data_IF_114819737803
#
_entry.id   IF_114819737803
#
_cell.length_a   1.000
_cell.length_b   1.000
_cell.length_c   1.000
_cell.angle_alpha   90.00
_cell.angle_beta   90.00
_cell.angle_gamma   90.00
#
_symmetry.space_group_name_H-M   'P 1'
#
loop_
_entity.id
_entity.type
_entity.pdbx_description
1 polymer ?
#
# COMPACT_ATOMS: atom_id res chain seq x y z
N UNK A 1 -18.64 15.20 -20.70
CA UNK A 1 -18.01 14.32 -21.53
C UNK A 1 -16.37 14.63 -20.74
N UNK A 2 -15.87 13.53 -20.06
CA UNK A 2 -14.29 13.62 -19.22
C UNK A 2 -13.26 13.80 -20.76
N UNK A 3 -12.70 14.77 -20.51
CA UNK A 3 -11.93 15.48 -22.13
C UNK A 3 -10.62 14.17 -21.40
N UNK A 4 -11.02 13.27 -22.55
CA UNK A 4 -9.43 11.48 -22.64
C UNK A 4 -8.00 12.79 -22.61
N UNK A 5 -7.33 12.72 -21.06
CA UNK A 5 -5.89 13.16 -21.32
C UNK A 5 -4.98 12.15 -22.54
N UNK A 6 -4.50 12.86 -23.16
CA UNK A 6 -3.15 12.11 -24.25
C UNK A 6 -2.11 11.80 -23.14
N UNK A 7 -1.52 12.93 -22.50
CA UNK A 7 -0.81 13.25 -21.82
C UNK A 7 -0.56 13.66 -20.16
N UNK A 8 -0.06 12.74 -19.53
CA UNK A 8 0.35 14.01 -18.22
C UNK A 8 1.35 14.04 -17.47
N UNK A 9 1.75 15.17 -17.42
CA UNK A 9 2.91 15.77 -16.41
C UNK A 9 3.28 14.84 -14.71
N UNK A 10 4.50 13.83 -14.86
CA UNK A 10 4.14 13.36 -13.63
C UNK A 10 5.68 14.13 -12.72
N UNK A 11 5.19 14.56 -11.54
CA UNK A 11 5.88 15.14 -10.66
C UNK A 11 5.76 14.71 -9.63
N UNK A 12 7.82 15.29 -9.10
CA UNK A 12 7.22 14.90 -7.30
C UNK A 12 8.42 16.31 -6.77
N UNK A 13 8.00 16.75 -5.19
CA UNK A 13 8.13 17.80 -4.84
C UNK A 13 8.56 18.81 -5.86
N UNK A 14 7.48 19.20 -6.61
CA UNK A 14 7.57 20.38 -7.78
C UNK A 14 8.33 20.05 -9.22
N UNK A 15 9.27 19.22 -9.28
CA UNK A 15 9.90 18.66 -10.00
C UNK A 15 9.62 17.81 -11.13
N UNK A 16 9.63 18.10 -12.49
CA UNK A 16 9.07 16.94 -13.32
C UNK A 16 10.46 15.82 -13.68
N UNK A 17 9.53 14.58 -13.10
CA UNK A 17 9.93 13.20 -13.25
C UNK A 17 10.17 12.75 -14.64
N UNK A 18 8.94 13.36 -15.26
CA UNK A 18 8.65 12.46 -16.82
C UNK A 18 7.34 12.70 -17.01
N UNK A 19 6.72 12.06 -18.52
CA UNK A 19 5.63 12.32 -18.51
C UNK A 19 5.65 10.76 -19.24
N UNK A 20 4.15 10.97 -19.13
CA UNK A 20 3.11 9.51 -19.35
C UNK A 20 2.33 10.09 -20.60
N UNK A 21 2.34 9.32 -21.99
CA UNK A 21 1.55 9.59 -23.20
C UNK A 21 1.18 8.41 -23.76
N UNK A 22 -0.38 8.55 -24.02
CA UNK A 22 -0.78 7.45 -24.82
C UNK A 22 -0.80 7.87 -26.00
N UNK A 23 -1.01 6.62 -27.02
CA UNK A 23 -0.10 7.20 -28.51
C UNK A 23 -1.03 5.27 -29.22
N UNK A 24 -1.68 5.35 -29.72
CA UNK A 24 -2.36 4.17 -30.46
C UNK A 24 -2.84 3.43 -29.54
N UNK A 25 -3.17 3.49 -28.33
CA UNK A 25 -3.70 2.80 -27.20
C UNK A 25 -2.59 2.09 -25.81
N UNK A 26 -1.66 2.62 -26.64
CA UNK A 26 -0.33 2.14 -25.75
C UNK A 26 0.41 3.21 -24.85
N UNK A 27 0.32 3.44 -23.44
CA UNK A 27 0.98 4.26 -22.57
C UNK A 27 2.25 3.87 -22.84
N UNK A 28 3.17 5.13 -22.84
CA UNK A 28 4.79 5.46 -22.87
C UNK A 28 5.26 6.24 -21.37
N UNK A 29 5.98 5.98 -21.08
CA UNK A 29 6.74 6.55 -20.20
C UNK A 29 8.45 7.51 -20.48
N UNK A 30 8.65 8.43 -20.52
CA UNK A 30 9.92 9.29 -20.40
C UNK A 30 10.16 10.18 -19.69
N UNK A 31 11.08 10.18 -19.26
CA UNK A 31 12.02 10.78 -17.85
C UNK A 31 12.37 12.04 -18.83
N UNK A 32 12.22 13.57 -17.90
CA UNK A 32 12.57 14.16 -18.05
C UNK A 32 14.23 14.26 -18.21
N UNK A 33 14.74 15.63 -18.91
CA UNK A 33 16.00 15.91 -19.38
C UNK A 33 16.82 15.86 -17.54
N UNK A 34 16.37 17.30 -16.77
CA UNK A 34 16.09 17.05 -15.73
C UNK A 34 16.16 15.92 -14.82
N UNK A 35 15.26 15.39 -14.82
CA UNK A 35 15.62 14.22 -13.35
C UNK A 35 16.31 13.31 -14.18
N UNK A 36 16.79 12.95 -15.45
CA UNK A 36 17.94 12.27 -15.45
C UNK A 36 19.39 12.81 -15.33
N UNK A 37 19.11 14.08 -15.12
CA UNK A 37 20.84 14.20 -14.09
C UNK A 37 21.00 14.55 -12.78
N UNK A 38 19.15 14.81 -12.16
CA UNK A 38 19.70 14.65 -10.55
C UNK A 38 18.96 13.95 -9.47
N UNK A 39 18.22 13.20 -10.38
CA UNK A 39 17.13 12.02 -10.34
C UNK A 39 17.25 10.73 -9.36
N UNK A 40 16.40 9.89 -9.71
CA UNK A 40 16.59 8.80 -9.43
C UNK A 40 15.57 7.64 -10.67
N UNK A 41 15.81 6.62 -10.24
CA UNK A 41 15.03 5.49 -11.01
C UNK A 41 13.85 5.36 -10.25
N UNK A 42 12.96 5.99 -10.49
CA UNK A 42 11.15 5.28 -9.91
C UNK A 42 11.06 4.07 -9.94
N UNK A 43 11.07 3.48 -10.56
CA UNK A 43 10.87 1.92 -10.68
C UNK A 43 12.35 0.96 -11.16
N UNK A 44 13.18 0.25 -10.15
CA UNK A 44 14.78 -0.13 -11.18
C UNK A 44 14.41 -1.04 -11.81
N UNK A 45 13.26 -1.62 -11.72
CA UNK A 45 13.32 -2.92 -12.97
C UNK A 45 12.83 -2.51 -13.95
N UNK A 46 11.19 -1.86 -13.83
CA UNK A 46 10.59 -1.46 -14.89
C UNK A 46 10.99 -0.06 -15.76
N UNK A 47 11.21 1.12 -15.01
CA UNK A 47 11.68 2.20 -15.77
C UNK A 47 13.38 2.83 -15.12
N UNK A 48 14.44 2.22 -15.24
CA UNK A 48 15.84 2.34 -15.31
C UNK A 48 15.95 4.22 -15.52
N UNK A 49 16.57 4.36 -14.67
CA UNK A 49 17.02 6.03 -15.10
C UNK A 49 17.80 5.97 -16.49
N UNK A 50 17.29 6.06 -17.62
CA UNK A 50 17.57 5.96 -18.55
C UNK A 50 17.46 7.04 -19.95
N UNK A 51 17.82 7.57 -20.61
CA UNK A 51 17.38 8.38 -21.85
C UNK A 51 16.49 7.63 -22.98
N UNK A 52 15.41 7.34 -22.55
CA UNK A 52 14.57 6.96 -23.74
C UNK A 52 13.22 6.63 -23.34
N UNK A 53 12.28 6.10 -24.12
CA UNK A 53 10.90 5.67 -24.17
C UNK A 53 10.73 4.25 -23.57
N UNK A 54 10.13 4.49 -23.05
CA UNK A 54 9.83 3.26 -22.40
C UNK A 54 8.41 2.73 -22.80
N UNK A 55 7.86 1.42 -22.88
CA UNK A 55 6.71 1.15 -22.82
C UNK A 55 6.03 0.01 -22.39
N UNK A 56 5.20 -0.42 -21.48
CA UNK A 56 4.82 -1.94 -20.50
C UNK A 56 5.04 -3.22 -21.28
N UNK A 57 5.56 -4.18 -20.63
CA UNK A 57 5.83 -4.95 -21.52
C UNK A 57 4.60 -5.64 -21.63
N UNK A 58 3.92 -5.91 -20.21
CA UNK A 58 2.75 -6.50 -20.89
C UNK A 58 1.53 -5.19 -20.06
N UNK A 59 -0.14 -5.57 -20.24
CA UNK A 59 -0.95 -4.95 -20.04
C UNK A 59 -1.35 -5.59 -18.31
N UNK A 60 -0.63 -5.53 -17.52
CA UNK A 60 -1.46 -6.18 -16.52
C UNK A 60 -2.21 -5.06 -15.72
N UNK A 61 -2.01 -3.60 -15.40
CA UNK A 61 -1.92 -2.63 -15.27
C UNK A 61 -3.27 -1.33 -16.04
N UNK A 62 -4.01 -2.07 -17.05
CA UNK A 62 -4.61 -1.24 -18.00
C UNK A 62 -3.79 -0.46 -19.21
N UNK A 63 -2.72 -0.82 -18.96
CA UNK A 63 -1.03 -0.62 -19.93
C UNK A 63 -0.33 0.26 -18.87
N UNK A 64 -0.58 0.25 -17.55
CA UNK A 64 0.72 1.58 -16.84
C UNK A 64 1.79 0.71 -16.62
N UNK A 65 2.62 1.15 -15.99
CA UNK A 65 4.01 0.47 -14.71
C UNK A 65 3.30 0.39 -14.09
N UNK A 66 3.67 -0.63 -13.30
CA UNK A 66 3.14 -0.85 -11.76
C UNK A 66 3.23 0.04 -10.99
N UNK A 67 4.47 1.57 -11.22
CA UNK A 67 4.98 1.94 -10.08
C UNK A 67 3.27 3.26 -10.61
N UNK A 68 3.27 3.25 -11.21
CA UNK A 68 1.73 4.51 -11.65
C UNK A 68 0.41 3.89 -10.83
N UNK A 69 0.38 2.45 -11.32
CA UNK A 69 -0.51 1.86 -10.65
C UNK A 69 -0.64 1.87 -9.19
N UNK A 70 0.38 1.89 -8.60
CA UNK A 70 0.40 1.88 -7.46
C UNK A 70 -0.58 3.08 -6.52
N UNK A 71 -0.13 4.63 -7.45
CA UNK A 71 -1.17 5.94 -7.10
C UNK A 71 -2.65 5.70 -7.31
N UNK A 72 -3.25 4.41 -8.29
CA UNK A 72 -4.21 4.15 -7.98
C UNK A 72 -5.22 3.81 -7.35
N UNK A 73 -6.38 4.26 -6.82
CA UNK A 73 -7.23 3.32 -5.65
C UNK A 73 -7.21 1.80 -6.05
N UNK A 74 -7.81 1.33 -4.92
CA UNK A 74 -7.86 -0.17 -4.88
C UNK A 74 -9.33 -0.21 -4.00
N UNK A 75 -9.68 -1.58 -3.88
CA UNK A 75 -10.55 -1.81 -3.00
C UNK A 75 -11.34 -0.71 -2.89
N UNK A 76 -11.90 0.08 -1.48
CA UNK A 76 -12.60 0.80 -0.80
C UNK A 76 -12.13 1.84 -1.83
N UNK A 77 -11.12 2.54 -2.26
CA UNK A 77 -10.85 3.89 -2.93
C UNK A 77 -11.77 3.62 -4.34
N UNK A 78 -11.30 2.69 -5.14
CA UNK A 78 -12.01 2.68 -6.23
C UNK A 78 -13.55 2.38 -6.08
N UNK A 79 -14.26 1.46 -5.01
CA UNK A 79 -15.42 1.51 -4.68
C UNK A 79 -16.49 3.02 -4.57
N UNK A 80 -15.53 3.98 -3.81
CA UNK A 80 -16.13 5.35 -3.41
C UNK A 80 -15.79 5.84 -4.48
N UNK A 81 -14.94 5.83 -5.28
CA UNK A 81 -14.67 6.55 -6.67
C UNK A 81 -15.93 6.31 -7.84
N UNK A 82 -16.01 5.08 -8.25
CA UNK A 82 -16.98 4.71 -8.91
C UNK A 82 -18.34 5.15 -8.43
N UNK A 83 -18.74 5.32 -7.29
CA UNK A 83 -20.53 5.85 -6.59
C UNK A 83 -20.14 7.51 -6.51
N UNK A 84 -19.01 8.34 -6.16
CA UNK A 84 -19.20 9.44 -6.32
C UNK A 84 -18.97 10.30 -8.12
N UNK A 85 -18.09 9.42 -8.87
CA UNK A 85 -17.98 9.80 -10.15
C UNK A 85 -19.48 9.48 -10.41
N UNK A 86 -20.20 8.70 -10.42
CA UNK A 86 -21.19 8.42 -10.97
C UNK A 86 -22.71 8.96 -10.79
N UNK A 87 -22.79 9.79 -9.49
CA UNK A 87 -23.15 11.35 -8.95
C UNK A 87 -22.97 12.43 -9.82
N UNK A 88 -22.03 12.43 -10.40
CA UNK A 88 -21.64 13.51 -11.90
C UNK A 88 -22.07 12.84 -12.89
N UNK A 89 -22.29 12.04 -13.04
CA UNK A 89 -22.78 10.97 -14.59
C UNK A 89 -21.16 10.49 -15.15
N UNK A 90 -19.99 10.31 -14.52
CA UNK A 90 -19.39 9.79 -15.00
C UNK A 90 -18.90 8.16 -14.27
N UNK A 91 -18.74 7.62 -15.30
CA UNK A 91 -18.56 5.92 -14.92
C UNK A 91 -16.75 5.72 -14.86
N UNK A 92 -16.16 5.61 -13.82
CA UNK A 92 -15.09 5.34 -13.34
C UNK A 92 -14.68 3.82 -14.42
N UNK A 93 -15.39 3.32 -14.34
CA UNK A 93 -14.67 2.15 -15.19
C UNK A 93 -14.33 2.24 -16.56
N UNK A 94 -14.84 3.18 -17.15
CA UNK A 94 -14.70 3.82 -18.35
C UNK A 94 -13.98 4.16 -18.67
N UNK A 95 -12.99 4.73 -17.87
CA UNK A 95 -12.31 5.84 -17.56
C UNK A 95 -10.93 4.96 -18.11
N UNK A 96 -10.33 6.14 -19.12
CA UNK A 96 -8.66 5.38 -19.27
C UNK A 96 -7.87 5.48 -18.27
N UNK A 97 -6.68 5.17 -18.12
CA UNK A 97 -6.08 5.10 -16.55
C UNK A 97 -5.20 6.15 -16.75
N UNK A 98 -5.08 7.02 -17.54
CA UNK A 98 -4.24 8.39 -17.37
C UNK A 98 -5.44 9.41 -16.77
N UNK A 99 -6.68 9.01 -17.53
CA UNK A 99 -7.97 10.00 -16.96
C UNK A 99 -7.78 9.86 -15.00
N UNK A 100 -7.83 8.10 -15.47
CA UNK A 100 -7.99 7.94 -13.78
C UNK A 100 -6.89 8.59 -12.45
N UNK A 101 -5.38 8.95 -13.02
CA UNK A 101 -4.34 9.18 -12.52
C UNK A 101 -4.55 10.76 -12.46
N UNK A 102 -5.02 11.27 -13.57
CA UNK A 102 -5.54 12.65 -13.29
C UNK A 102 -6.51 13.21 -12.29
N UNK A 103 -7.31 11.99 -12.09
CA UNK A 103 -8.21 12.15 -11.11
C UNK A 103 -7.84 11.92 -9.33
N UNK A 104 -6.57 11.30 -9.00
CA UNK A 104 -5.96 11.42 -8.31
C UNK A 104 -5.28 12.47 -7.84
N UNK A 105 -4.78 13.04 -8.76
CA UNK A 105 -3.90 14.26 -9.22
C UNK A 105 -2.67 14.11 -7.77
N UNK A 106 -2.72 14.56 -7.16
CA UNK A 106 -2.00 15.06 -5.74
C UNK A 106 -2.28 13.90 -4.52
N UNK A 107 -3.36 13.09 -4.46
CA UNK A 107 -3.89 12.28 -3.32
C UNK A 107 -3.17 11.05 -3.51
N UNK A 108 -2.51 10.39 -4.36
CA UNK A 108 -1.71 9.39 -4.65
C UNK A 108 -0.84 8.98 -2.97
N UNK A 109 -0.60 7.71 -3.03
CA UNK A 109 0.56 7.02 -2.01
C UNK A 109 1.65 7.38 -2.69
N UNK A 110 2.36 7.52 -2.09
CA UNK A 110 4.27 8.00 -2.19
C UNK A 110 4.36 9.64 -2.45
N UNK A 111 5.14 10.05 -3.41
CA UNK A 111 5.62 11.62 -3.52
C UNK A 111 5.18 11.51 -4.87
N UNK A 112 4.54 10.58 -5.96
CA UNK A 112 4.19 11.22 -7.62
C UNK A 112 2.88 11.96 -7.33
N UNK A 113 2.83 12.98 -8.49
CA UNK A 113 1.77 13.96 -8.85
C UNK A 113 1.36 13.73 -10.25
N UNK A 114 0.60 13.84 -11.00
CA UNK A 114 0.15 13.67 -12.49
C UNK A 114 -0.61 15.30 -12.20
N UNK A 115 -0.12 15.72 -13.35
CA UNK A 115 -0.74 16.85 -14.14
C UNK A 115 -0.94 16.99 -15.59
N UNK A 116 -2.36 17.62 -15.99
CA UNK A 116 -3.17 18.40 -15.36
C UNK A 116 -3.73 17.52 -14.44
N UNK A 117 -3.99 17.71 -12.74
CA UNK A 117 -4.85 16.91 -12.01
C UNK A 117 -6.55 17.26 -12.09
N UNK A 118 -7.36 16.76 -12.24
CA UNK A 118 -8.91 17.04 -11.81
C UNK A 118 -9.47 16.95 -10.39
N UNK A 119 -9.92 18.50 -9.95
CA UNK A 119 -9.83 18.49 -8.11
C UNK A 119 -11.27 18.04 -8.52
N UNK A 120 -12.17 17.39 -6.89
CA UNK A 120 -13.21 17.47 -6.40
C UNK A 120 -13.10 17.53 -5.12
N UNK A 121 -13.39 19.24 -4.82
CA UNK A 121 -13.12 19.81 -3.42
C UNK A 121 -14.55 19.37 -2.99
N UNK A 122 -13.93 18.72 -1.77
CA UNK A 122 -14.74 18.78 -0.28
C UNK A 122 -13.87 19.20 1.02
N UNK A 123 -14.11 20.05 1.04
CA UNK A 123 -13.51 20.94 2.40
C UNK A 123 -13.81 21.07 4.08
N UNK A 124 -14.55 19.93 3.83
CA UNK A 124 -15.17 19.45 4.86
C UNK A 124 -14.30 18.62 5.88
N UNK A 125 -13.46 18.80 7.49
CA UNK A 125 -12.44 17.76 8.40
C UNK A 125 -14.01 17.18 8.59
N UNK A 126 -13.55 15.27 9.31
CA UNK A 126 -14.48 14.50 9.90
C UNK A 126 -14.03 14.89 11.32
N UNK A 127 -15.30 15.55 11.72
CA UNK A 127 -15.05 15.46 13.18
C UNK A 127 -15.41 14.58 14.14
N UNK A 128 -16.30 13.28 13.82
CA UNK A 128 -16.97 12.47 14.13
C UNK A 128 -16.68 11.36 13.18
N UNK A 129 -15.60 10.60 14.00
CA UNK A 129 -15.24 9.37 13.05
C UNK A 129 -16.47 8.46 13.37
N UNK A 130 -17.30 8.01 14.54
CA UNK A 130 -18.38 7.01 14.56
C UNK A 130 -19.77 7.38 13.44
N UNK A 131 -19.62 8.76 13.37
CA UNK A 131 -20.95 8.91 12.04
C UNK A 131 -20.05 8.54 10.74
N UNK A 132 -18.69 9.06 10.97
CA UNK A 132 -18.32 8.24 9.51
C UNK A 132 -17.96 6.94 9.28
N UNK A 133 -17.92 6.00 10.75
CA UNK A 133 -18.06 5.15 10.43
C UNK A 133 -19.37 4.31 9.71
N UNK A 134 -20.39 5.14 10.38
CA UNK A 134 -21.75 4.50 9.63
C UNK A 134 -22.03 4.95 8.42
N UNK A 135 -21.83 6.19 8.24
CA UNK A 135 -21.87 6.67 6.88
C UNK A 135 -21.05 5.60 5.38
N UNK A 136 -19.89 5.20 6.05
CA UNK A 136 -19.47 4.31 5.42
C UNK A 136 -20.26 3.08 5.48
N UNK A 137 -20.26 2.48 6.27
CA UNK A 137 -21.50 0.92 6.25
C UNK A 137 -22.84 1.05 5.72
N UNK A 138 -23.55 2.16 5.81
CA UNK A 138 -24.67 2.56 5.15
C UNK A 138 -23.86 2.57 3.53
N UNK A 139 -23.13 3.40 2.62
CA UNK A 139 -22.59 2.78 1.48
C UNK A 139 -22.46 1.96 0.99
N UNK A 140 -21.78 0.64 2.07
CA UNK A 140 -21.41 -0.37 1.71
C UNK A 140 -22.60 -1.52 1.92
N UNK A 141 -24.02 -0.94 2.38
CA UNK A 141 -25.17 -1.28 2.26
C UNK A 141 -25.66 -1.63 1.33
N UNK A 142 -24.94 -0.77 0.37
CA UNK A 142 -25.85 -0.03 -1.47
C UNK A 142 -26.78 1.42 -1.00
N UNK A 143 -26.38 1.73 0.04
CA UNK A 143 -27.68 2.98 0.69
C UNK A 143 -26.56 4.65 -0.13
N UNK A 144 -27.64 5.36 -0.23
CA UNK A 144 -26.97 6.79 -0.63
C UNK A 144 -26.78 7.45 0.48
N UNK A 145 -25.85 8.02 0.82
CA UNK A 145 -25.71 9.16 1.32
C UNK A 145 -25.10 10.89 1.14
N UNK A 146 -25.25 11.81 2.11
CA UNK A 146 -25.96 13.15 1.54
C UNK A 146 -23.99 13.78 1.69
N UNK A 147 -23.26 12.40 2.42
CA UNK A 147 -21.73 13.05 2.66
C UNK A 147 -21.07 12.26 1.68
N UNK A 148 -21.36 11.58 0.76
CA UNK A 148 -20.52 11.06 -0.52
C UNK A 148 -19.41 11.86 -0.47
N UNK A 149 -19.56 12.77 -1.12
CA UNK A 149 -18.17 13.95 -2.25
C UNK A 149 -17.55 13.98 -0.12
N UNK A 150 -17.54 14.26 1.03
CA UNK A 150 -16.72 14.07 2.16
C UNK A 150 -15.83 12.61 2.43
N UNK A 151 -16.27 11.74 2.27
CA UNK A 151 -15.81 10.43 2.25
C UNK A 151 -15.14 10.55 1.01
N UNK A 152 -15.42 10.90 -0.05
CA UNK A 152 -14.72 10.50 -1.61
C UNK A 152 -13.21 11.59 -1.16
N UNK A 153 -12.94 12.54 -0.86
CA UNK A 153 -12.23 13.55 -0.39
C UNK A 153 -11.20 13.05 0.56
N UNK A 154 -12.28 12.15 1.66
CA UNK A 154 -10.87 11.70 2.58
C UNK A 154 -10.74 10.38 2.32
N UNK A 155 -11.34 9.44 2.00
CA UNK A 155 -10.90 7.80 1.15
C UNK A 155 -9.42 8.01 0.14
N UNK A 156 -9.17 9.41 -0.56
CA UNK A 156 -8.45 9.48 -1.17
C UNK A 156 -7.58 8.05 -1.94
N UNK A 157 -6.70 7.82 -2.66
CA UNK A 157 -5.76 7.00 -3.06
C UNK A 157 -6.14 5.79 -2.09
N UNK A 158 -5.89 5.73 -0.81
CA UNK A 158 -6.13 4.59 0.23
C UNK A 158 -6.37 2.80 -0.54
N UNK A 159 -4.63 2.55 -0.36
CA UNK A 159 -5.30 1.02 -0.47
C UNK A 159 -6.17 0.48 0.29
N UNK A 160 -6.76 -1.36 -0.36
CA UNK A 160 -7.19 -2.17 0.52
C UNK A 160 -8.68 -1.73 0.34
N UNK A 161 -9.25 -3.09 0.83
CA UNK A 161 -10.52 -3.10 0.96
C UNK A 161 -11.50 -2.85 1.90
N UNK A 162 -11.07 -2.47 2.84
CA UNK A 162 -11.72 -1.57 4.18
C UNK A 162 -11.86 -0.42 3.89
N UNK A 163 -13.13 0.00 4.39
CA UNK A 163 -13.19 1.97 4.42
C UNK A 163 -12.06 2.11 5.90
N UNK A 164 -11.84 3.18 4.69
CA UNK A 164 -10.64 3.97 5.70
C UNK A 164 -10.06 5.44 5.12
N UNK A 165 -10.10 6.41 5.48
CA UNK A 165 -9.67 7.50 5.90
C UNK A 165 -8.49 8.25 6.17
N UNK A 166 -7.92 9.54 5.13
CA UNK A 166 -7.10 9.90 5.67
C UNK A 166 -7.38 11.54 6.16
N UNK A 167 -6.80 11.62 7.78
CA UNK A 167 -6.99 12.42 9.12
C UNK A 167 -5.72 13.47 9.31
N UNK A 168 -6.01 14.24 9.61
CA UNK A 168 -4.64 14.86 10.35
C UNK A 168 -4.77 15.01 12.08
N UNK A 169 -3.84 14.34 12.49
CA UNK A 169 -3.68 14.21 13.97
C UNK A 169 -2.59 14.94 14.38
N UNK A 170 -2.60 15.50 15.65
CA UNK A 170 -1.24 16.54 15.84
C UNK A 170 -0.47 17.44 14.43
N UNK A 171 -1.35 17.65 13.41
CA UNK A 171 -0.43 18.48 12.21
C UNK A 171 -0.08 17.53 11.56
N UNK A 172 -0.01 15.67 11.68
CA UNK A 172 0.39 14.70 10.62
C UNK A 172 -0.76 14.01 10.18
N UNK A 173 -0.19 13.47 9.33
CA UNK A 173 -1.18 12.62 8.14
C UNK A 173 -0.87 11.11 9.17
N UNK A 174 -2.60 10.72 9.00
CA UNK A 174 -2.95 9.56 9.80
C UNK A 174 -3.93 8.68 8.25
N UNK A 175 -3.73 7.29 8.50
CA UNK A 175 -4.80 6.69 8.17
C UNK A 175 -5.42 5.84 9.30
N UNK A 176 -7.42 5.95 9.13
CA UNK A 176 -7.73 5.94 10.03
C UNK A 176 -8.90 5.03 9.64
N UNK A 177 -8.60 3.30 10.20
CA UNK A 177 -9.63 2.32 9.35
C UNK A 177 -10.85 2.26 10.10
N UNK A 178 -11.79 1.87 9.51
CA UNK A 178 -12.91 2.06 10.12
C UNK A 178 -13.72 0.35 9.83
N UNK A 179 -14.49 -0.38 10.79
CA UNK A 179 -14.98 -1.83 10.84
C UNK A 179 -15.77 -1.84 9.86
N UNK A 180 -16.10 -2.66 9.42
CA UNK A 180 -17.20 -3.25 8.45
C UNK A 180 -18.35 -3.65 9.50
N UNK A 181 -19.60 -3.99 9.14
CA UNK A 181 -20.56 -4.54 9.53
C UNK A 181 -20.42 -5.97 10.10
N UNK A 182 -19.63 -6.42 9.34
CA UNK A 182 -19.29 -8.13 9.83
C UNK A 182 -18.10 -8.24 10.59
N UNK A 183 -17.33 -7.29 11.28
CA UNK A 183 -16.24 -6.78 12.03
C UNK A 183 -16.82 -7.20 13.45
N UNK A 184 -15.93 -8.15 13.99
CA UNK A 184 -16.15 -7.65 15.34
C UNK A 184 -16.12 -5.78 15.51
N UNK A 185 -16.48 -5.86 17.11
CA UNK A 185 -16.53 -4.53 17.62
C UNK A 185 -14.74 -4.26 17.93
N UNK A 186 -14.31 -5.10 18.21
CA UNK A 186 -12.56 -5.12 18.19
C UNK A 186 -11.45 -5.60 17.26
N UNK A 187 -12.06 -4.93 16.01
CA UNK A 187 -11.01 -5.43 15.44
C UNK A 187 -10.15 -4.00 14.94
N UNK A 188 -10.50 -3.13 15.32
CA UNK A 188 -9.79 -2.06 15.44
C UNK A 188 -8.70 -2.33 16.87
N UNK A 189 -9.11 -2.62 17.79
CA UNK A 189 -8.18 -3.38 18.93
C UNK A 189 -7.21 -4.23 18.08
N UNK A 190 -7.31 -5.15 17.78
CA UNK A 190 -6.84 -6.10 17.41
C UNK A 190 -5.95 -5.97 16.59
N UNK A 191 -5.89 -4.94 15.31
CA UNK A 191 -5.30 -4.56 14.60
C UNK A 191 -3.95 -3.69 15.03
N UNK A 192 -4.40 -3.09 16.05
CA UNK A 192 -3.41 -2.12 16.74
C UNK A 192 -2.60 -3.22 17.78
N UNK A 193 -3.30 -4.27 18.63
CA UNK A 193 -2.20 -5.12 19.31
C UNK A 193 -1.27 -6.25 17.92
N UNK A 194 -1.77 -6.23 16.91
CA UNK A 194 -0.78 -6.83 15.79
C UNK A 194 0.49 -6.28 15.10
N UNK A 195 0.74 -4.85 15.22
CA UNK A 195 1.12 -3.33 14.86
C UNK A 195 2.33 -3.58 16.23
N UNK A 196 1.65 -3.51 17.35
CA UNK A 196 2.49 -3.58 18.62
C UNK A 196 3.11 -5.01 18.75
N UNK A 197 2.85 -6.16 18.23
CA UNK A 197 3.35 -7.54 18.00
C UNK A 197 4.45 -6.82 17.46
N UNK A 198 4.40 -6.94 16.09
CA UNK A 198 5.43 -6.86 14.94
C UNK A 198 6.56 -5.70 15.71
N UNK A 199 5.77 -5.04 16.36
CA UNK A 199 7.25 -3.83 16.95
C UNK A 199 8.22 -4.62 18.16
N UNK A 200 7.46 -5.06 19.02
CA UNK A 200 8.32 -5.85 19.80
C UNK A 200 9.21 -7.22 18.90
N UNK A 201 9.03 -7.62 18.00
CA UNK A 201 9.72 -8.75 16.95
C UNK A 201 10.59 -7.67 16.35
N UNK A 202 10.70 -6.29 16.69
CA UNK A 202 12.10 -5.48 16.07
C UNK A 202 11.45 -5.22 14.71
N UNK A 203 10.20 -5.36 13.71
CA UNK A 203 9.55 -4.68 13.01
C UNK A 203 9.71 -3.63 12.80
N UNK A 204 9.91 -2.92 11.51
CA UNK A 204 9.35 -1.13 11.85
C UNK A 204 8.00 -1.81 11.51
N UNK A 205 7.60 -0.58 11.88
CA UNK A 205 6.14 -0.25 11.62
C UNK A 205 5.37 0.91 12.00
N UNK A 206 4.98 1.96 11.16
CA UNK A 206 4.79 3.30 11.61
C UNK A 206 4.26 3.16 12.87
N UNK A 207 3.92 4.82 13.19
CA UNK A 207 3.49 5.45 14.68
C UNK A 207 2.04 4.34 14.46
N UNK A 208 1.54 3.79 15.38
CA UNK A 208 -0.36 3.61 15.81
C UNK A 208 -0.74 3.71 16.90
N UNK A 209 -2.50 4.18 16.67
CA UNK A 209 -2.71 4.41 18.03
C UNK A 209 -4.15 3.91 18.12
N UNK A 210 -4.99 3.86 18.69
CA UNK A 210 -6.23 3.69 19.06
C UNK A 210 -6.83 4.44 19.45
N UNK A 211 -7.82 4.95 18.32
CA UNK A 211 -8.75 6.67 18.69
C UNK A 211 -9.96 6.13 19.51
N UNK A 212 -10.46 6.48 20.72
CA UNK A 212 -11.68 6.52 20.93
C UNK A 212 -12.65 6.14 20.04
N UNK A 213 -13.70 5.19 20.51
CA UNK A 213 -14.98 5.17 20.00
C UNK A 213 -16.39 4.98 20.86
N UNK A 214 -17.31 5.81 20.61
CA UNK A 214 -18.66 5.35 21.95
C UNK A 214 -18.93 4.40 21.14
N UNK A 215 -18.60 3.68 20.38
CA UNK A 215 -19.72 2.74 19.31
C UNK A 215 -19.39 1.65 19.43
N UNK A 216 -17.62 1.64 19.67
CA UNK A 216 -17.07 0.36 19.13
C UNK A 216 -15.89 0.23 19.94
N UNK A 217 -15.25 -0.82 19.98
CA UNK A 217 -13.61 -0.67 20.89
C UNK A 217 -12.69 0.26 20.48
N UNK A 218 -12.52 0.91 19.33
CA UNK A 218 -11.68 1.70 18.94
C UNK A 218 -11.49 2.23 17.58
N UNK A 219 -10.76 3.20 17.24
CA UNK A 219 -10.16 3.07 15.42
C UNK A 219 -8.94 2.81 15.23
N UNK A 220 -8.20 1.98 14.50
CA UNK A 220 -6.99 1.52 14.14
C UNK A 220 -6.23 3.12 13.42
N UNK A 221 -5.48 3.93 14.49
CA UNK A 221 -4.92 4.70 13.48
C UNK A 221 -3.50 4.44 13.20
N UNK A 222 -2.81 4.23 11.83
CA UNK A 222 -1.70 4.79 11.40
C UNK A 222 -0.78 5.49 10.68
N UNK A 223 0.31 6.18 11.33
CA UNK A 223 0.91 7.62 10.69
C UNK A 223 1.14 7.19 9.67
N UNK A 224 0.98 8.11 8.33
CA UNK A 224 1.47 7.66 6.77
C UNK A 224 2.96 8.17 6.87
N UNK A 225 3.35 6.91 6.63
CA UNK A 225 4.88 6.68 6.67
C UNK A 225 5.70 7.08 5.61
N UNK A 226 4.99 7.02 4.32
CA UNK A 226 5.18 8.05 3.27
C UNK A 226 5.18 9.71 2.84
N UNK A 227 5.17 10.12 4.08
CA UNK A 227 4.86 11.40 4.87
C UNK A 227 5.90 11.86 5.74
N UNK A 228 6.85 12.24 5.51
CA UNK A 228 8.34 12.52 6.51
C UNK A 228 8.02 14.15 6.65
N UNK A 229 8.47 14.48 7.51
CA UNK A 229 8.98 16.07 7.96
C UNK A 229 7.99 16.89 7.16
N UNK A 230 7.07 16.60 6.95
CA UNK A 230 6.13 17.43 5.50
C UNK A 230 6.01 17.41 3.96
N UNK A 231 7.08 16.38 3.65
CA UNK A 231 7.33 15.86 2.59
C UNK A 231 6.80 14.50 2.31
N UNK A 232 6.76 14.44 0.90
CA UNK A 232 6.47 12.89 0.37
C UNK A 232 7.41 11.96 0.02
N UNK A 233 7.78 10.99 0.43
CA UNK A 233 8.62 10.05 0.07
C UNK A 233 8.01 8.84 -1.06
N UNK A 234 9.52 9.17 -2.01
CA UNK A 234 8.42 8.00 -3.02
C UNK A 234 8.51 6.93 -2.41
N UNK A 235 7.56 6.29 -2.94
CA UNK A 235 7.13 4.63 -2.65
C UNK A 235 6.24 3.72 -3.92
N UNK A 236 7.25 2.66 -3.68
CA UNK A 236 6.89 1.69 -4.70
C UNK A 236 6.50 0.46 -3.90
N UNK A 237 5.14 -0.57 -4.36
CA UNK A 237 4.80 -1.85 -3.76
C UNK A 237 5.48 -3.17 -4.46
N UNK A 238 5.50 -4.01 -3.79
CA UNK A 238 6.26 -5.39 -4.64
C UNK A 238 6.01 -5.36 -5.41
N UNK A 239 4.05 -5.36 -5.82
CA UNK A 239 3.75 -5.64 -6.95
C UNK A 239 4.02 -4.41 -8.38
N UNK A 240 4.06 -3.17 -7.73
CA UNK A 240 4.43 -2.43 -8.31
C UNK A 240 5.78 -2.42 -9.47
N UNK A 241 6.92 -2.65 -8.28
CA UNK A 241 8.32 -3.20 -8.94
C UNK A 241 8.71 -4.72 -9.66
N UNK A 242 7.66 -5.30 -9.22
CA UNK A 242 7.99 -6.80 -9.99
C UNK A 242 7.06 -6.62 -10.96
N UNK A 243 5.97 -5.79 -11.43
CA UNK A 243 5.18 -5.95 -12.52
C UNK A 243 4.01 -6.91 -12.42
N UNK A 244 3.50 -6.94 -10.65
CA UNK A 244 2.80 -8.25 -10.68
C UNK A 244 1.86 -7.97 -9.64
N UNK A 245 0.59 -7.66 -10.47
CA UNK A 245 -0.84 -7.29 -9.75
C UNK A 245 -1.10 -8.33 -8.45
N UNK A 246 -1.74 -7.92 -7.66
CA UNK A 246 -2.14 -8.71 -6.79
C UNK A 246 -3.48 -9.66 -6.99
N UNK A 247 -4.06 -9.42 -8.52
CA UNK A 247 -5.26 -10.51 -8.64
C UNK A 247 -4.13 -11.38 -9.29
N UNK A 248 -2.98 -11.96 -9.39
CA UNK A 248 -2.09 -12.56 -10.13
C UNK A 248 -1.30 -13.77 -9.02
N UNK A 249 -1.75 -14.16 -8.06
CA UNK A 249 -1.45 -14.97 -6.84
C UNK A 249 -0.51 -15.90 -7.52
N UNK A 250 0.88 -15.59 -7.54
CA UNK A 250 2.32 -15.94 -8.06
C UNK A 250 3.44 -15.81 -7.16
N UNK A 251 3.44 -14.59 -6.65
CA UNK A 251 4.66 -14.57 -5.87
C UNK A 251 4.42 -15.66 -4.79
N UNK A 252 6.08 -15.93 -4.42
CA UNK A 252 6.53 -16.63 -3.19
C UNK A 252 7.47 -15.59 -2.22
N UNK A 253 7.46 -15.68 -0.84
CA UNK A 253 8.32 -15.06 0.12
C UNK A 253 9.67 -15.08 -0.58
N UNK A 254 10.28 -15.90 -1.49
CA UNK A 254 11.30 -15.84 -2.27
C UNK A 254 11.60 -14.85 -2.87
N UNK A 255 10.64 -14.70 -3.66
CA UNK A 255 10.55 -13.36 -4.60
C UNK A 255 10.36 -12.05 -3.85
N UNK A 256 9.94 -11.88 -2.75
CA UNK A 256 9.85 -10.86 -1.98
C UNK A 256 11.44 -10.38 -1.30
N UNK A 257 11.82 -11.49 -0.86
CA UNK A 257 13.59 -11.29 -0.20
C UNK A 257 14.23 -10.92 -1.04
N UNK A 258 14.11 -11.29 -2.34
CA UNK A 258 15.29 -11.34 -3.79
C UNK A 258 14.87 -9.92 -4.15
N UNK A 259 13.74 -9.51 -4.28
CA UNK A 259 13.39 -8.57 -4.72
C UNK A 259 13.69 -7.22 -4.02
N UNK A 260 14.15 -7.35 -2.51
CA UNK A 260 14.36 -6.53 -1.58
C UNK A 260 15.86 -6.33 -1.82
N UNK A 261 16.79 -7.78 -1.25
CA UNK A 261 18.11 -7.64 -2.21
C UNK A 261 18.48 -6.97 -3.49
N UNK A 262 17.72 -7.17 -4.59
CA UNK A 262 17.49 -6.51 -5.74
C UNK A 262 17.77 -4.61 -5.41
N UNK A 263 16.74 -4.19 -4.93
CA UNK A 263 16.08 -2.63 -4.76
C UNK A 263 16.79 -2.60 -3.66
N UNK A 264 17.12 -2.86 -2.62
CA UNK A 264 18.04 -2.41 -1.54
C UNK A 264 19.57 -1.90 -1.68
N UNK A 265 20.01 -3.67 -2.52
CA UNK A 265 21.74 -3.59 -1.98
C UNK A 265 21.98 -3.67 -0.75
N UNK A 266 21.30 -4.45 0.43
CA UNK A 266 21.25 -4.22 1.58
C UNK A 266 20.75 -6.17 2.69
N UNK A 267 21.90 -6.53 2.47
CA UNK A 267 21.62 -7.88 3.55
C UNK A 267 20.74 -7.38 4.69
N UNK A 268 20.65 -6.50 5.17
CA UNK A 268 20.43 -5.86 6.73
C UNK A 268 18.58 -5.74 6.53
N UNK A 269 18.54 -5.17 5.36
CA UNK A 269 17.15 -5.04 4.77
C UNK A 269 16.54 -6.26 4.39
N UNK A 270 16.78 -7.39 3.69
CA UNK A 270 16.79 -8.71 3.65
C UNK A 270 16.39 -9.42 4.79
N UNK A 271 17.27 -9.46 5.78
CA UNK A 271 16.99 -10.19 6.99
C UNK A 271 15.43 -9.34 8.07
N UNK A 272 15.09 -7.87 7.61
CA UNK A 272 13.97 -7.63 8.23
C UNK A 272 12.96 -7.52 7.10
N UNK A 273 13.20 -8.24 5.74
CA UNK A 273 12.06 -8.71 4.75
C UNK A 273 11.86 -10.52 5.23
N UNK A 274 12.89 -11.07 6.01
CA UNK A 274 12.54 -12.26 6.65
C UNK A 274 11.69 -12.42 7.78
N UNK A 275 12.34 -11.30 8.80
CA UNK A 275 11.69 -11.25 9.79
C UNK A 275 9.94 -10.80 10.05
N UNK A 276 9.45 -10.10 8.84
CA UNK A 276 8.54 -9.99 8.34
C UNK A 276 7.41 -10.76 7.87
N UNK A 277 8.26 -11.96 6.81
CA UNK A 277 7.68 -12.98 6.62
C UNK A 277 7.57 -14.39 7.57
N UNK A 278 8.47 -14.08 9.11
CA UNK A 278 8.19 -15.19 10.42
C UNK A 278 6.75 -14.52 10.74
N UNK A 279 6.86 -13.16 10.91
CA UNK A 279 5.39 -12.48 11.54
C UNK A 279 4.27 -12.89 11.60
N UNK A 280 3.85 -12.40 9.38
CA UNK A 280 3.15 -12.73 9.10
C UNK A 280 2.77 -14.73 9.11
N UNK A 281 3.34 -15.27 8.85
CA UNK A 281 3.04 -16.95 8.55
C UNK A 281 2.69 -17.25 10.24
N UNK A 282 3.73 -16.92 10.90
CA UNK A 282 3.27 -17.44 12.48
C UNK A 282 2.33 -16.61 13.02
N UNK A 283 1.85 -15.60 13.06
CA UNK A 283 0.64 -14.52 13.36
C UNK A 283 -0.67 -15.03 12.60
N UNK A 284 -0.42 -15.94 11.65
CA UNK A 284 -1.91 -15.38 10.16
C UNK A 284 -2.69 -14.91 9.82
N UNK A 285 -1.29 -13.53 9.00
CA UNK A 285 -1.91 -12.73 8.37
C UNK A 285 -1.33 -13.15 7.30
N UNK A 286 -2.80 -13.84 6.54
CA UNK A 286 -2.69 -14.61 5.37
C UNK A 286 -3.24 -13.77 4.22
N UNK A 287 -3.82 -12.66 4.18
CA UNK A 287 -3.58 -11.53 3.48
C UNK A 287 -1.89 -11.11 3.12
N UNK A 288 -1.21 -11.37 2.59
CA UNK A 288 0.02 -10.97 2.69
C UNK A 288 0.22 -10.87 0.57
N UNK A 289 -0.64 -9.69 0.12
CA UNK A 289 -0.39 -10.05 -1.21
C UNK A 289 0.62 -8.75 -1.80
N UNK A 290 1.23 -9.18 -2.94
CA UNK A 290 2.31 -7.98 -3.09
C UNK A 290 1.80 -6.79 -3.13
N UNK A 291 1.03 -6.03 -2.69
CA UNK A 291 0.78 -4.49 -2.32
C UNK A 291 0.84 -4.53 -1.18
N UNK A 292 0.98 -5.23 -0.11
CA UNK A 292 1.33 -5.11 1.54
C UNK A 292 2.67 -5.25 2.04
N UNK A 293 3.58 -5.06 0.95
CA UNK A 293 4.94 -5.15 0.62
C UNK A 293 5.46 -3.48 -0.17
N UNK A 294 6.16 -2.96 0.39
CA UNK A 294 6.53 -1.60 0.01
C UNK A 294 8.07 -1.34 -0.24
N UNK A 295 8.81 -0.18 -0.39
CA UNK A 295 9.69 -0.03 -0.64
C UNK A 295 9.95 1.27 -0.60
N UNK A 296 10.46 2.50 0.17
CA UNK A 296 10.79 3.73 0.16
C UNK A 296 11.90 4.22 -0.51
N UNK A 297 12.26 5.14 -1.09
CA UNK A 297 13.12 5.97 -1.65
C UNK A 297 13.65 6.50 -0.33
N UNK A 298 15.35 6.43 -0.11
CA UNK A 298 15.99 7.78 0.86
C UNK A 298 16.94 8.47 0.40
N UNK A 299 16.38 9.40 0.17
CA UNK A 299 17.98 10.40 -0.08
C UNK A 299 19.48 10.32 0.53
N UNK A 300 19.04 9.71 1.56
CA UNK A 300 20.57 9.71 2.65
C UNK A 300 21.46 8.98 1.88
N UNK A 301 20.19 7.43 2.05
CA UNK A 301 21.17 6.33 1.00
C UNK A 301 21.44 6.11 -0.07
N UNK A 302 20.97 7.54 -1.22
CA UNK A 302 20.36 7.04 -2.73
C UNK A 302 20.12 6.32 -3.27
N UNK A 303 19.06 5.50 -2.20
CA UNK A 303 18.79 4.03 -2.95
C UNK A 303 17.59 3.77 -1.88
N UNK A 304 16.47 2.68 -1.80
CA UNK A 304 15.55 2.12 -1.50
C UNK A 304 16.27 1.57 -0.22
N UNK A 305 15.01 1.47 0.59
CA UNK A 305 14.56 0.49 1.82
C UNK A 305 13.56 -0.02 1.90
N UNK A 306 13.07 -1.04 2.55
CA UNK A 306 11.71 -2.18 2.72
C UNK A 306 11.21 -0.53 3.69
N UNK A 307 10.00 -0.35 3.22
CA UNK A 307 8.86 0.49 4.06
C UNK A 307 9.00 -0.22 5.45
N UNK A 308 8.23 0.54 6.59
CA UNK A 308 7.39 0.06 7.88
C UNK A 308 6.78 -1.48 6.93
N UNK A 309 6.24 -1.95 7.90
CA UNK A 309 5.21 -3.36 7.94
C UNK A 309 3.80 -2.16 7.69
N UNK A 310 2.96 -2.86 7.39
CA UNK A 310 1.23 -2.10 7.22
C UNK A 310 0.68 -3.11 6.93
N UNK A 311 -1.02 -2.95 7.52
CA UNK A 311 -1.73 -3.93 7.14
C UNK A 311 -1.62 -5.39 7.75
N UNK A 312 -0.72 -5.27 8.87
CA UNK A 312 -0.69 -6.58 9.92
C UNK A 312 -2.07 -6.84 10.77
N UNK A 313 -2.98 -7.80 10.45
CA UNK A 313 -3.82 -8.04 10.74
C UNK A 313 -3.94 -9.55 10.51
N UNK A 314 -4.88 -10.45 11.97
CA UNK A 314 -5.05 -11.97 11.47
C UNK A 314 -6.41 -11.73 10.19
N UNK A 315 -6.48 -13.02 9.76
CA UNK A 315 -7.35 -13.19 8.39
C UNK A 315 -7.72 -14.74 8.82
N UNK A 316 -9.23 -14.64 9.62
CA UNK A 316 -9.22 -15.88 9.92
C UNK A 316 -9.87 -16.98 8.99
N UNK A 317 -10.70 -16.27 8.01
CA UNK A 317 -11.44 -16.26 6.88
C UNK A 317 -10.68 -17.34 5.66
N UNK A 318 -9.13 -16.54 5.68
CA UNK A 318 -8.61 -17.39 4.95
C UNK A 318 -7.89 -18.18 5.26
N UNK A 319 -7.56 -19.67 4.32
CA UNK A 319 -6.80 -20.96 4.55
C UNK A 319 -5.91 -20.86 4.52
N UNK A 320 -5.40 -19.92 3.47
CA UNK A 320 -3.47 -20.59 2.52
C UNK A 320 -3.41 -18.71 2.63
N UNK A 321 -2.28 -18.59 2.76
CA UNK A 321 -1.40 -17.28 2.06
C UNK A 321 -1.54 -16.77 1.07
N UNK A 322 -1.53 -15.82 0.64
CA UNK A 322 -1.66 -14.99 -0.73
C UNK A 322 -0.51 -15.33 -1.38
N UNK A 323 0.81 -15.39 -0.66
CA UNK A 323 1.96 -15.07 -1.21
C UNK A 323 2.42 -16.48 -0.67
N UNK A 324 2.82 -17.93 -1.13
CA UNK A 324 3.84 -18.83 -0.90
C UNK A 324 5.26 -18.87 -0.02
N UNK A 325 5.11 -19.88 0.42
CA UNK A 325 6.78 -19.93 0.87
C UNK A 325 6.99 -21.28 1.23
N UNK A 326 8.53 -20.87 0.12
CA UNK A 326 9.00 -22.37 -0.27
C UNK A 326 8.03 -23.41 -1.20
N UNK A 327 7.25 -22.74 -1.71
CA UNK A 327 5.89 -23.15 -2.66
C UNK A 327 4.55 -23.65 -2.14
N UNK A 328 4.58 -23.32 -0.42
CA UNK A 328 3.37 -23.55 0.50
C UNK A 328 2.66 -22.85 0.51
N UNK A 329 1.28 -23.18 0.22
CA UNK A 329 0.24 -21.84 1.00
C UNK A 329 0.02 -22.14 2.22
N UNK A 330 0.32 -23.06 3.16
CA UNK A 330 0.28 -22.86 4.59
C UNK A 330 1.68 -23.22 5.26
N UNK A 331 2.21 -22.33 5.06
CA UNK A 331 3.90 -22.80 5.55
C UNK A 331 3.87 -22.87 7.06
N UNK A 332 5.28 -23.16 6.97
CA UNK A 332 5.30 -23.23 8.80
C UNK A 332 6.97 -22.77 9.32
N UNK A 333 7.30 -23.69 10.43
CA UNK A 333 8.73 -23.42 10.18
C UNK A 333 9.28 -24.06 9.56
N UNK A 334 9.35 -25.09 8.80
CA UNK A 334 10.09 -25.85 8.05
C UNK A 334 10.46 -24.82 6.85
N UNK A 335 9.28 -24.18 6.43
CA UNK A 335 9.42 -23.35 5.23
C UNK A 335 10.27 -21.89 5.75
N UNK A 336 10.14 -21.81 6.93
CA UNK A 336 10.87 -20.34 7.08
C UNK A 336 12.28 -20.59 7.26
N UNK A 337 12.96 -21.85 7.80
CA UNK A 337 13.82 -22.40 7.79
C UNK A 337 14.57 -22.75 6.33
N UNK A 338 14.37 -23.04 5.39
CA UNK A 338 14.15 -23.49 4.14
C UNK A 338 14.60 -22.16 3.56
N UNK A 339 13.60 -21.26 3.71
CA UNK A 339 13.56 -19.37 3.24
C UNK A 339 14.62 -18.86 3.57
N UNK A 340 15.29 -18.99 5.01
CA UNK A 340 16.23 -18.41 5.55
C UNK A 340 17.40 -19.56 5.19
N UNK A 341 17.99 -20.23 4.83
CA UNK A 341 18.92 -20.82 4.29
C UNK A 341 19.20 -20.29 2.90
N UNK A 342 17.96 -20.33 1.95
CA UNK A 342 18.22 -19.55 0.79
C UNK A 342 18.75 -18.60 0.51
N UNK A 343 19.08 -17.28 1.53
CA UNK A 343 19.17 -16.05 1.36
C UNK A 343 20.39 -16.01 2.62
N UNK A 344 21.12 -17.37 2.82
CA UNK A 344 22.25 -17.56 3.55
C UNK A 344 22.09 -16.61 5.11
N UNK A 345 20.78 -17.05 5.55
CA UNK A 345 20.59 -16.29 7.04
C UNK A 345 21.04 -17.99 7.29
N UNK A 346 21.97 -17.47 8.81
CA UNK A 346 22.27 -18.92 9.24
C UNK A 346 20.71 -19.18 9.96
N UNK A 347 20.72 -20.63 10.05
CA UNK A 347 19.85 -21.64 10.95
C UNK A 347 19.84 -21.12 12.31
N UNK A 348 20.78 -20.82 13.30
CA UNK A 348 20.67 -20.13 15.07
C UNK A 348 20.31 -19.14 14.60
N UNK A 349 20.19 -17.86 13.85
CA UNK A 349 19.35 -16.83 13.63
C UNK A 349 17.96 -17.24 13.42
N UNK A 350 17.90 -17.56 12.49
CA UNK A 350 16.91 -18.24 11.78
C UNK A 350 15.45 -18.62 13.25
N UNK A 351 16.12 -19.73 13.57
CA UNK A 351 15.54 -20.07 14.75
C UNK A 351 15.45 -19.07 16.07
N UNK A 352 15.90 -18.37 16.07
CA UNK A 352 16.17 -17.34 17.11
C UNK A 352 15.02 -16.54 16.46
N UNK A 353 14.95 -15.91 15.49
CA UNK A 353 14.10 -15.21 15.13
C UNK A 353 12.49 -15.84 14.86
N UNK A 354 12.01 -16.83 14.74
CA UNK A 354 11.09 -17.88 14.70
C UNK A 354 10.18 -17.98 16.21
N UNK A 355 11.10 -18.18 17.20
CA UNK A 355 11.07 -18.21 18.69
C UNK A 355 10.95 -16.63 19.56
N UNK A 356 11.12 -15.68 19.04
CA UNK A 356 10.82 -14.16 19.36
C UNK A 356 9.25 -14.15 18.75
N UNK A 357 9.70 -14.21 17.66
CA UNK A 357 8.10 -14.23 17.30
C UNK A 357 7.06 -14.93 17.99
N UNK A 358 7.56 -16.49 17.94
CA UNK A 358 6.14 -16.88 18.37
C UNK A 358 6.24 -16.48 19.92
N UNK A 359 7.14 -16.16 20.88
CA UNK A 359 6.81 -16.25 22.30
C UNK A 359 5.88 -14.68 22.31
N UNK A 360 6.22 -13.52 21.20
CA UNK A 360 5.49 -12.28 21.18
C UNK A 360 4.03 -12.64 20.91
N UNK A 361 3.70 -13.48 20.02
CA UNK A 361 2.39 -13.83 20.10
C UNK A 361 1.82 -14.66 20.88
N UNK A 362 2.11 -15.46 21.18
CA UNK A 362 1.78 -16.39 22.67
C UNK A 362 1.59 -15.36 23.69
N UNK A 363 2.30 -14.26 23.99
CA UNK A 363 2.09 -13.07 25.17
C UNK A 363 0.96 -12.03 25.01
N UNK A 364 1.10 -11.30 23.67
CA UNK A 364 0.22 -10.53 23.07
C UNK A 364 -0.87 -10.97 22.49
N UNK A 365 -0.99 -11.55 21.73
CA UNK A 365 -2.15 -12.09 20.44
C UNK A 365 -2.94 -13.32 20.93
N UNK A 366 -2.66 -13.52 21.76
CA UNK A 366 -3.15 -14.50 22.57
C UNK A 366 -4.60 -15.00 23.12
N UNK A 367 -5.12 -13.62 22.55
CA UNK A 367 -6.64 -13.22 22.25
C UNK A 367 -7.50 -13.55 21.19
N UNK A 368 -6.06 -13.55 20.26
CA UNK A 368 -6.72 -13.45 18.88
C UNK A 368 -6.07 -14.07 17.89
N UNK A 369 -4.92 -15.22 17.94
CA UNK A 369 -4.58 -16.61 17.24
C UNK A 369 -5.33 -17.69 17.79
#
# INVERSE_FOLDING_TARGET
MADEFKELIVTMDGTEVGRLRKDSGTIYFAYSRQWLSNGFSISPRSLPLEDRVFSPRKDYFGGLFGVFSDSLPDGWGTFISVRALRKRGISYLDLDPLDRLAIIGDDGLGALRYEPAVRYDSDLPLEDLDAACRECNRLMDGEDTERLDEIFSMAGSTGGARPKANCIIDGEEWIVKFRERRDSEDVGRMEYEYNMAAKECGIDVPDVCLLPSEEYGGFFASKRFDRIGGRRAHMITLGGLLEAPKEMPLLDYTAFLRATGYVTNSPPEVFKAYRLACFNILAGNCDDHSKNFAYLYSPERRGYILAPAYDLTRTPWMKEHEMTCMGSGTPGEDELIALAAEFRISENKARATIDTVRDVIRRRLSEWV
#
